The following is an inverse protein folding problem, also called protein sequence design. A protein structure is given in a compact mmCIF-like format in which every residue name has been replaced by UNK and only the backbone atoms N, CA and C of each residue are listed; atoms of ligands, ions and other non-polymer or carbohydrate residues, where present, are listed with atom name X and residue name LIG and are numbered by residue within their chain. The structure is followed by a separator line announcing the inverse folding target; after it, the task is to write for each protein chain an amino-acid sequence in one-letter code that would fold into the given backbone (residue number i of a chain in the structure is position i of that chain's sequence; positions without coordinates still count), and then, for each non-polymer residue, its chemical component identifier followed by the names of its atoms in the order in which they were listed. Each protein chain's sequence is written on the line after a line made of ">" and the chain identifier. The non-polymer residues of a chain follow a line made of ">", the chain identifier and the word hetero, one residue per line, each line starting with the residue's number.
data_IF_717985516981
#
_entry.id   IF_717985516981
#
_cell.length_a   1.000
_cell.length_b   1.000
_cell.length_c   1.000
_cell.angle_alpha   90.00
_cell.angle_beta   90.00
_cell.angle_gamma   90.00
#
_symmetry.space_group_name_H-M   'P 1'
#
loop_
_entity.id
_entity.type
_entity.pdbx_description
1 polymer ?
#
# COMPACT_ATOMS: atom_id res chain seq x y z
N UNK A 1 -18.67 -4.01 18.25
CA UNK A 1 -18.27 -3.99 17.47
C UNK A 1 -17.35 -4.94 17.11
N UNK A 2 -17.69 -6.15 16.03
CA UNK A 2 -16.66 -6.90 15.70
C UNK A 2 -15.50 -6.04 14.71
N UNK A 3 -14.07 -6.17 15.39
CA UNK A 3 -13.22 -5.09 14.77
C UNK A 3 -12.50 -6.12 12.97
N UNK A 4 -13.93 -6.74 12.84
CA UNK A 4 -13.66 -7.36 11.09
C UNK A 4 -15.06 -6.45 10.45
N UNK A 5 -14.65 -5.44 9.73
CA UNK A 5 -15.72 -4.71 9.19
C UNK A 5 -16.29 -5.73 7.77
N UNK A 6 -15.53 -6.04 7.22
CA UNK A 6 -15.48 -7.24 6.31
C UNK A 6 -15.61 -8.44 6.59
N UNK A 7 -15.68 -9.50 5.57
CA UNK A 7 -15.67 -10.80 5.50
C UNK A 7 -14.22 -11.22 5.12
N UNK A 8 -13.55 -10.21 3.98
CA UNK A 8 -12.61 -10.49 3.56
C UNK A 8 -11.38 -10.42 4.61
N UNK A 9 -11.50 -9.25 5.24
CA UNK A 9 -10.74 -9.10 6.90
C UNK A 9 -10.43 -10.02 7.37
N UNK A 10 -10.97 -11.36 7.61
CA UNK A 10 -10.67 -12.88 8.36
C UNK A 10 -9.94 -13.43 7.49
N UNK A 11 -9.35 -13.01 6.62
CA UNK A 11 -8.36 -14.28 5.46
C UNK A 11 -7.39 -14.52 6.24
N UNK A 12 -6.56 -13.59 7.18
CA UNK A 12 -6.02 -14.11 8.20
C UNK A 12 -6.17 -14.79 9.66
N UNK A 13 -7.55 -15.19 9.76
CA UNK A 13 -7.86 -15.62 11.37
C UNK A 13 -8.17 -17.06 10.75
N UNK A 14 -7.03 -17.94 10.37
CA UNK A 14 -6.94 -19.53 9.93
C UNK A 14 -7.33 -20.18 11.54
N UNK A 15 -6.59 -19.63 12.39
CA UNK A 15 -6.70 -20.06 13.79
C UNK A 15 -8.23 -20.61 14.58
N UNK A 16 -9.54 -19.46 13.81
CA UNK A 16 -10.31 -20.10 14.09
C UNK A 16 -10.80 -20.92 13.98
N UNK A 17 -10.41 -21.81 13.00
CA UNK A 17 -11.37 -23.38 12.64
C UNK A 17 -12.48 -23.12 12.07
N UNK A 18 -13.06 -21.99 10.82
CA UNK A 18 -13.72 -21.62 10.61
C UNK A 18 -13.18 -22.28 8.84
N UNK A 19 -12.59 -22.54 8.61
CA UNK A 19 -12.25 -22.99 7.48
C UNK A 19 -10.92 -23.66 7.58
N UNK A 20 -10.45 -25.16 6.81
CA UNK A 20 -9.25 -25.86 6.87
C UNK A 20 -9.77 -27.34 7.20
N UNK A 21 -8.53 -27.92 7.80
CA UNK A 21 -8.61 -29.48 8.03
C UNK A 21 -9.38 -29.68 9.26
N UNK A 22 -10.70 -30.46 8.88
CA UNK A 22 -11.74 -30.60 10.18
C UNK A 22 -12.61 -29.74 10.45
N UNK A 23 -12.70 -28.70 9.63
CA UNK A 23 -13.56 -27.54 10.11
C UNK A 23 -15.28 -27.77 8.60
N UNK A 24 -15.98 -26.94 8.76
CA UNK A 24 -17.32 -27.07 8.00
C UNK A 24 -16.27 -26.32 6.66
N UNK A 25 -16.19 -25.70 6.40
CA UNK A 25 -15.39 -24.91 5.19
C UNK A 25 -13.86 -25.58 5.07
N UNK A 26 -13.88 -25.85 3.78
CA UNK A 26 -12.54 -26.82 3.70
C UNK A 26 -11.47 -25.56 3.23
N UNK A 27 -11.84 -23.95 2.57
CA UNK A 27 -10.92 -23.24 2.14
C UNK A 27 -11.79 -21.81 2.51
N UNK A 28 -11.23 -20.77 2.67
CA UNK A 28 -11.63 -19.70 3.20
C UNK A 28 -12.20 -18.79 2.31
N UNK A 29 -12.05 -19.52 0.30
CA UNK A 29 -12.71 -18.84 -0.44
C UNK A 29 -14.50 -19.34 -0.44
N UNK A 30 -14.77 -20.54 0.06
CA UNK A 30 -15.87 -21.22 0.47
C UNK A 30 -16.81 -20.59 1.41
N UNK A 31 -16.08 -20.28 2.64
CA UNK A 31 -16.32 -19.47 3.67
C UNK A 31 -16.66 -18.05 3.16
N UNK A 32 -15.85 -17.46 2.86
CA UNK A 32 -15.93 -15.70 1.84
C UNK A 32 -17.28 -15.98 1.10
N UNK A 33 -17.57 -16.75 0.06
CA UNK A 33 -18.49 -17.26 -0.59
C UNK A 33 -19.77 -17.26 0.24
N UNK A 34 -19.78 -18.07 0.94
CA UNK A 34 -21.05 -18.27 1.81
C UNK A 34 -21.83 -17.18 2.81
N UNK A 35 -20.93 -16.16 2.89
CA UNK A 35 -20.80 -15.45 4.22
C UNK A 35 -21.22 -14.18 2.95
N UNK A 36 -20.74 -13.79 2.25
CA UNK A 36 -20.61 -12.57 1.15
C UNK A 36 -22.06 -12.35 0.54
N UNK A 37 -22.19 -13.57 -0.24
CA UNK A 37 -23.51 -13.69 -0.25
C UNK A 37 -24.88 -13.72 0.19
N UNK A 38 -24.46 -14.11 1.49
CA UNK A 38 -25.74 -13.40 2.33
C UNK A 38 -25.71 -12.32 3.23
N UNK A 39 -24.61 -11.48 2.93
CA UNK A 39 -24.73 -9.98 3.67
C UNK A 39 -24.51 -10.17 4.87
N UNK A 40 -24.90 -9.12 5.59
CA UNK A 40 -24.75 -8.96 7.10
C UNK A 40 -24.78 -9.80 7.78
N UNK A 41 -26.48 -10.15 7.91
CA UNK A 41 -27.14 -11.38 8.64
C UNK A 41 -26.53 -13.09 8.82
N UNK A 42 -25.67 -12.82 7.65
CA UNK A 42 -24.97 -14.28 7.32
C UNK A 42 -23.39 -13.92 8.42
N UNK A 43 -22.89 -12.76 8.54
CA UNK A 43 -22.10 -12.38 9.14
C UNK A 43 -22.10 -12.37 11.15
N UNK A 44 -23.48 -12.09 11.22
CA UNK A 44 -23.71 -12.07 12.35
C UNK A 44 -24.24 -13.00 13.04
N UNK A 45 -24.77 -14.32 12.56
CA UNK A 45 -24.68 -15.43 12.71
C UNK A 45 -23.58 -16.19 12.78
N UNK A 46 -22.58 -16.10 12.14
CA UNK A 46 -20.83 -16.31 11.87
C UNK A 46 -20.41 -15.47 13.45
N UNK A 47 -20.51 -14.51 13.48
CA UNK A 47 -19.92 -13.67 15.08
C UNK A 47 -20.93 -14.17 16.71
N UNK A 48 -21.74 -15.08 16.22
CA UNK A 48 -23.02 -15.31 17.30
C UNK A 48 -22.28 -16.82 17.46
N UNK A 49 -22.33 -17.51 16.51
CA UNK A 49 -21.72 -18.94 16.55
C UNK A 49 -19.89 -19.21 17.15
N UNK A 50 -19.38 -18.18 16.55
CA UNK A 50 -17.69 -18.08 17.73
C UNK A 50 -18.23 -17.07 18.56
N UNK A 51 -19.07 -16.75 19.65
CA UNK A 51 -19.38 -15.84 20.94
C UNK A 51 -19.51 -17.55 21.53
N UNK A 52 -20.58 -17.89 20.85
CA UNK A 52 -20.69 -19.06 21.90
C UNK A 52 -19.68 -20.37 22.13
N UNK A 53 -19.45 -20.52 20.83
CA UNK A 53 -17.89 -21.72 21.23
C UNK A 53 -16.46 -21.13 21.93
N UNK A 54 -16.69 -19.51 22.58
CA UNK A 54 -15.73 -19.18 23.40
C UNK A 54 -14.38 -18.51 22.37
N UNK A 55 -14.36 -18.91 21.33
CA UNK A 55 -13.17 -18.08 19.81
C UNK A 55 -13.66 -16.58 19.90
N UNK A 56 -14.58 -16.52 20.55
CA UNK A 56 -14.93 -14.62 20.31
C UNK A 56 -15.19 -14.46 21.93
N UNK A 57 -14.21 -14.37 22.67
CA UNK A 57 -14.59 -13.13 23.80
C UNK A 57 -13.88 -11.74 23.46
N UNK A 58 -14.26 -11.29 23.37
CA UNK A 58 -13.70 -9.55 23.43
C UNK A 58 -14.53 -8.75 25.01
N UNK A 59 -14.12 -8.62 25.98
CA UNK A 59 -14.45 -7.89 27.35
C UNK A 59 -13.36 -7.35 28.11
N UNK A 60 -12.22 -6.51 26.80
CA UNK A 60 -11.01 -6.01 26.93
C UNK A 60 -9.76 -7.17 27.22
N UNK A 61 -8.94 -6.85 26.01
CA UNK A 61 -7.61 -6.96 26.24
C UNK A 61 -7.07 -6.59 27.79
N UNK A 62 -6.68 -7.60 28.52
CA UNK A 62 -5.65 -7.22 30.19
C UNK A 62 -4.41 -7.01 29.20
N UNK A 63 -4.18 -5.52 29.55
CA UNK A 63 -2.76 -5.03 28.93
C UNK A 63 -2.18 -5.75 29.92
N UNK A 64 -2.31 -6.44 31.67
CA UNK A 64 -1.24 -7.01 32.23
C UNK A 64 -0.14 -7.80 31.67
N UNK A 65 1.00 -7.29 31.84
CA UNK A 65 1.81 -8.41 31.50
C UNK A 65 2.51 -7.55 29.85
N UNK A 66 1.74 -6.36 29.31
CA UNK A 66 1.97 -5.49 28.05
C UNK A 66 2.75 -4.77 28.46
N UNK A 67 4.27 -4.71 27.77
CA UNK A 67 5.21 -3.41 27.64
C UNK A 67 4.78 -2.65 26.18
N UNK A 68 4.60 -1.48 26.29
CA UNK A 68 4.68 -1.00 24.73
C UNK A 68 6.23 0.42 25.02
N UNK A 69 6.60 0.22 24.20
CA UNK A 69 7.98 0.89 23.68
C UNK A 69 7.88 1.42 22.59
N UNK A 70 8.05 2.81 22.47
CA UNK A 70 8.58 3.53 21.10
C UNK A 70 10.21 3.36 21.06
N UNK A 71 10.27 3.10 20.09
CA UNK A 71 11.70 3.12 19.82
C UNK A 71 12.44 4.16 18.69
N UNK A 72 12.65 4.54 18.58
CA UNK A 72 13.30 6.18 17.70
C UNK A 72 14.75 4.88 17.12
N UNK A 73 14.70 5.30 15.54
CA UNK A 73 15.61 4.49 14.78
C UNK A 73 16.44 5.86 13.95
N UNK A 74 17.49 5.49 14.22
CA UNK A 74 18.45 6.68 13.79
C UNK A 74 18.53 6.37 12.00
N UNK A 75 18.88 7.94 11.56
CA UNK A 75 18.90 7.32 9.75
C UNK A 75 20.23 7.24 9.78
N UNK A 76 20.77 6.01 8.81
CA UNK A 76 21.94 6.58 8.78
C UNK A 76 22.55 7.14 7.64
N UNK A 77 24.00 7.28 7.91
CA UNK A 77 24.55 8.76 6.69
C UNK A 77 24.10 8.27 5.38
N UNK A 78 24.56 7.11 4.97
CA UNK A 78 23.87 6.72 4.09
C UNK A 78 22.43 6.55 3.27
N UNK A 79 21.70 6.55 4.05
CA UNK A 79 20.68 7.35 4.21
C UNK A 79 20.00 8.53 4.49
N UNK A 80 20.75 8.94 4.71
CA UNK A 80 20.51 10.77 4.48
C UNK A 80 20.88 11.01 3.26
N UNK A 81 21.73 10.54 2.63
CA UNK A 81 22.56 10.84 1.63
C UNK A 81 21.74 10.41 -0.08
N UNK A 82 20.54 9.39 0.60
CA UNK A 82 19.17 9.10 -0.20
C UNK A 82 18.36 9.92 0.07
N UNK A 83 17.72 10.37 1.02
CA UNK A 83 16.95 11.15 1.27
C UNK A 83 17.04 12.87 1.05
N UNK A 84 18.39 13.47 1.17
CA UNK A 84 18.62 14.35 0.46
C UNK A 84 18.57 14.30 -0.96
N UNK A 85 19.31 13.78 -2.05
CA UNK A 85 19.07 13.09 -3.38
C UNK A 85 17.21 13.15 -3.73
N UNK A 86 16.47 12.60 -2.74
CA UNK A 86 15.13 12.70 -2.85
C UNK A 86 14.68 13.60 -3.22
N UNK A 87 15.03 14.70 -2.18
CA UNK A 87 14.41 16.22 -1.65
C UNK A 87 15.41 16.89 -3.14
N UNK A 88 16.00 16.81 -3.91
CA UNK A 88 16.38 17.44 -4.85
C UNK A 88 15.74 17.13 -6.25
N UNK A 89 15.50 16.16 -6.22
CA UNK A 89 14.49 15.44 -7.34
C UNK A 89 13.04 15.95 -7.16
N UNK A 90 12.51 16.42 -5.82
CA UNK A 90 11.18 17.03 -5.45
C UNK A 90 11.14 18.21 -5.79
N UNK A 91 12.60 19.19 -5.58
CA UNK A 91 12.49 20.45 -5.60
C UNK A 91 12.84 20.53 -7.26
N UNK A 92 13.59 19.86 -7.98
CA UNK A 92 13.42 19.88 -9.65
C UNK A 92 11.78 19.68 -10.33
N UNK A 93 11.44 18.40 -9.33
CA UNK A 93 9.83 18.22 -9.64
C UNK A 93 9.06 19.32 -9.89
N UNK A 94 9.05 20.09 -8.66
CA UNK A 94 8.29 21.38 -8.49
C UNK A 94 8.52 22.50 -9.41
N UNK A 95 9.69 22.78 -9.84
CA UNK A 95 9.78 23.51 -10.81
C UNK A 95 9.00 23.68 -12.17
N UNK A 96 9.06 22.15 -12.78
CA UNK A 96 8.56 22.00 -13.67
C UNK A 96 6.90 21.80 -13.76
N UNK A 97 6.66 21.35 -12.58
CA UNK A 97 5.13 21.46 -12.39
C UNK A 97 4.71 22.96 -12.17
N UNK A 98 5.50 24.06 -11.29
CA UNK A 98 5.20 25.28 -11.43
C UNK A 98 4.78 25.85 -13.04
N UNK A 99 5.76 25.57 -14.03
CA UNK A 99 5.89 25.70 -15.71
C UNK A 99 4.63 25.19 -16.23
N UNK A 100 4.75 24.16 -15.69
CA UNK A 100 3.44 23.31 -16.21
C UNK A 100 1.81 23.97 -15.60
N UNK A 101 2.05 24.39 -14.38
CA UNK A 101 0.77 25.28 -13.97
C UNK A 101 0.64 26.67 -14.75
N UNK A 102 1.86 27.16 -15.04
CA UNK A 102 1.41 28.09 -15.79
C UNK A 102 0.80 28.50 -17.01
N UNK A 103 1.52 27.44 -17.53
CA UNK A 103 0.61 27.09 -19.08
C UNK A 103 -0.85 26.41 -19.20
N UNK A 104 -1.09 25.57 -17.92
CA UNK A 104 -2.60 25.67 -17.57
C UNK A 104 -3.46 26.68 -17.03
N UNK A 105 -2.69 27.68 -16.26
CA UNK A 105 -3.95 28.21 -15.62
C UNK A 105 -3.96 29.65 -16.83
N UNK A 106 -3.76 29.57 -17.76
CA UNK A 106 -4.46 30.60 -19.28
C UNK A 106 -5.70 29.70 -19.64
N UNK A 107 -5.71 28.47 -19.52
CA UNK A 107 -6.64 27.64 -20.08
C UNK A 107 -8.14 27.10 -19.02
N UNK A 108 -7.31 26.52 -17.85
CA UNK A 108 -8.28 26.05 -17.23
C UNK A 108 -7.91 26.04 -15.59
N UNK A 109 -8.13 27.19 -14.79
CA UNK A 109 -7.77 27.39 -12.81
C UNK A 109 -8.32 26.30 -12.20
N UNK A 110 -9.33 25.76 -12.85
CA UNK A 110 -9.33 24.40 -11.87
C UNK A 110 -8.71 23.07 -12.10
N UNK A 111 -8.11 23.05 -13.01
CA UNK A 111 -7.15 21.70 -13.38
C UNK A 111 -5.83 22.26 -12.85
N UNK A 112 -5.53 23.82 -12.87
CA UNK A 112 -4.10 23.99 -11.70
C UNK A 112 -4.24 23.63 -10.34
N UNK A 113 -5.21 23.85 -10.00
CA UNK A 113 -5.97 23.43 -8.45
C UNK A 113 -5.76 21.86 -8.40
N UNK A 114 -6.23 21.28 -9.23
CA UNK A 114 -6.53 20.11 -8.72
C UNK A 114 -4.85 19.08 -8.66
N UNK A 115 -4.26 19.80 -10.06
CA UNK A 115 -2.49 19.24 -10.15
C UNK A 115 -2.04 19.51 -8.52
N UNK A 116 -1.91 20.72 -8.20
CA UNK A 116 -1.09 20.55 -6.70
C UNK A 116 -1.59 19.93 -6.19
N UNK A 117 -3.18 20.05 -5.68
CA UNK A 117 -3.43 19.13 -4.48
C UNK A 117 -2.76 17.94 -4.68
N UNK A 118 -2.97 16.83 -6.31
CA UNK A 118 -2.23 15.84 -6.43
C UNK A 118 -1.06 15.40 -6.26
N UNK A 119 0.07 16.81 -6.56
CA UNK A 119 0.85 16.62 -5.77
C UNK A 119 1.83 16.65 -4.92
N UNK A 120 0.76 17.49 -3.92
CA UNK A 120 1.47 17.24 -2.20
C UNK A 120 0.95 16.12 -1.77
N UNK A 121 -0.34 15.62 -2.23
CA UNK A 121 -0.53 14.02 -1.80
C UNK A 121 0.56 13.32 -2.15
N UNK A 122 0.41 13.62 -3.60
CA UNK A 122 1.88 12.52 -3.89
C UNK A 122 3.40 12.94 -2.96
N UNK A 123 3.59 13.87 -3.03
CA UNK A 123 4.68 14.32 -1.77
C UNK A 123 4.98 13.53 -0.47
N UNK A 124 3.67 13.96 0.45
CA UNK A 124 3.81 13.58 1.56
C UNK A 124 3.83 11.78 1.33
N UNK A 125 2.99 11.32 0.58
CA UNK A 125 3.33 9.55 0.57
C UNK A 125 4.58 9.44 0.25
N UNK A 126 5.24 9.32 -0.52
CA UNK A 126 6.61 8.96 -1.13
C UNK A 126 7.74 9.42 0.05
N UNK A 127 7.57 10.71 1.03
CA UNK A 127 8.40 10.44 2.11
C UNK A 127 8.26 9.55 3.02
N UNK A 128 7.07 9.48 3.42
CA UNK A 128 6.43 8.42 4.58
C UNK A 128 6.49 7.30 3.99
N UNK A 129 7.37 6.91 2.61
CA UNK A 129 7.43 5.33 2.45
C UNK A 129 8.90 5.22 2.43
N UNK A 130 9.67 6.83 2.12
CA UNK A 130 10.84 6.82 2.65
C UNK A 130 11.20 6.20 3.66
N UNK A 131 10.82 7.25 5.01
CA UNK A 131 11.34 7.13 6.66
C UNK A 131 10.32 5.52 6.84
N UNK A 132 9.13 4.87 6.23
CA UNK A 132 9.32 3.30 6.74
C UNK A 132 10.61 2.63 6.49
N UNK A 133 10.84 2.78 5.02
CA UNK A 133 11.68 2.10 4.49
C UNK A 133 12.87 1.95 5.42
N UNK A 134 13.63 2.70 5.99
CA UNK A 134 14.59 3.39 6.73
C UNK A 134 14.70 2.61 7.74
N UNK A 135 12.80 1.94 8.50
CA UNK A 135 13.17 1.30 9.47
C UNK A 135 13.01 -0.43 9.76
N UNK A 136 13.25 -0.94 8.32
CA UNK A 136 13.30 -2.23 7.80
C UNK A 136 14.60 -3.20 8.34
N UNK A 137 15.79 -2.86 8.43
CA UNK A 137 16.85 -3.35 8.84
C UNK A 137 16.99 -3.50 10.20
N UNK A 138 16.26 -2.65 11.02
CA UNK A 138 16.28 -2.59 12.66
C UNK A 138 15.35 -3.61 12.73
N UNK A 139 14.04 -3.27 12.11
CA UNK A 139 13.08 -4.21 12.58
C UNK A 139 13.47 -5.71 12.11
N UNK A 140 13.88 -5.61 11.24
CA UNK A 140 14.25 -7.35 11.09
C UNK A 140 15.05 -7.97 11.75
N UNK A 141 16.34 -6.98 12.33
CA UNK A 141 16.98 -7.17 13.27
C UNK A 141 16.22 -7.51 14.82
N UNK A 142 15.73 -7.05 15.23
CA UNK A 142 14.69 -6.78 16.32
C UNK A 142 13.62 -8.18 16.06
N UNK A 143 13.16 -8.54 14.94
CA UNK A 143 12.28 -9.74 14.81
C UNK A 143 13.03 -10.55 14.77
N UNK A 144 14.21 -10.86 14.50
CA UNK A 144 15.36 -12.40 14.12
C UNK A 144 15.77 -12.52 15.91
N UNK A 145 15.56 -11.39 16.63
CA UNK A 145 16.35 -11.43 17.99
C UNK A 145 15.02 -11.99 18.52
N UNK A 146 14.02 -11.55 18.43
CA UNK A 146 12.99 -11.87 19.47
C UNK A 146 12.01 -13.61 19.09
N UNK A 147 12.13 -13.86 17.43
CA UNK A 147 12.63 -15.16 17.30
C UNK A 147 13.23 -16.10 18.22
N UNK A 148 14.68 -15.74 18.04
CA UNK A 148 15.54 -16.69 19.00
C UNK A 148 15.10 -16.82 20.60
N UNK A 149 14.41 -15.80 20.83
CA UNK A 149 14.01 -15.63 22.35
C UNK A 149 12.78 -16.61 22.10
N UNK A 150 12.23 -17.01 21.49
CA UNK A 150 10.95 -18.51 21.08
C UNK A 150 10.07 -17.36 20.85
N UNK A 151 10.15 -15.93 20.64
CA UNK A 151 8.83 -15.52 20.65
C UNK A 151 8.23 -15.18 19.19
N UNK A 152 6.69 -14.95 19.45
CA UNK A 152 6.22 -15.02 17.51
C UNK A 152 5.89 -13.66 17.53
N UNK A 153 6.45 -12.98 16.20
CA UNK A 153 6.92 -11.62 15.66
C UNK A 153 5.39 -11.17 15.03
N UNK A 154 4.64 -10.29 15.21
CA UNK A 154 3.53 -9.68 14.42
C UNK A 154 4.15 -8.27 13.67
N UNK A 155 4.69 -7.91 12.51
CA UNK A 155 4.40 -6.32 12.54
C UNK A 155 3.10 -5.97 11.57
N UNK A 156 2.51 -5.17 12.40
CA UNK A 156 1.76 -4.16 11.31
C UNK A 156 1.90 -3.18 11.12
N UNK A 157 1.38 -2.21 9.45
CA UNK A 157 2.13 -1.40 9.51
C UNK A 157 0.73 -0.56 8.97
N UNK A 158 1.03 0.37 9.46
CA UNK A 158 -0.42 1.08 9.75
C UNK A 158 -0.27 2.31 8.44
N UNK A 159 -0.32 2.07 7.56
CA UNK A 159 0.08 2.85 5.75
C UNK A 159 -1.18 2.11 4.97
N UNK A 160 -2.46 3.42 5.10
CA UNK A 160 -3.04 3.36 4.30
C UNK A 160 -2.96 2.79 2.71
N UNK A 161 -2.16 2.63 2.74
CA UNK A 161 -1.56 2.78 0.70
C UNK A 161 -1.36 1.06 0.43
N UNK A 162 -2.44 0.14 1.19
CA UNK A 162 -2.63 -1.24 0.74
C UNK A 162 -3.58 -1.20 -0.64
N UNK A 163 -4.41 -0.46 -0.51
CA UNK A 163 -5.37 0.03 -1.36
C UNK A 163 -4.79 0.17 -2.82
N UNK A 164 -3.32 0.71 -2.89
CA UNK A 164 -2.70 0.69 -4.41
C UNK A 164 -1.77 -0.53 -4.93
N UNK A 165 -1.32 -0.89 -3.95
CA UNK A 165 -0.66 -2.46 -4.09
C UNK A 165 -1.68 -3.46 -4.65
N UNK A 166 -2.95 -3.41 -4.35
CA UNK A 166 -4.40 -3.73 -4.88
C UNK A 166 -4.26 -3.88 -6.38
N UNK A 167 -4.47 -2.71 -7.16
CA UNK A 167 -4.35 -2.26 -7.98
C UNK A 167 -3.35 -2.73 -9.21
N UNK A 168 -2.18 -2.71 -8.68
CA UNK A 168 -1.02 -3.22 -9.48
C UNK A 168 -1.06 -4.87 -9.43
N UNK A 169 -1.78 -5.60 -8.42
CA UNK A 169 -1.36 -7.09 -7.90
C UNK A 169 -2.09 -7.40 -9.12
N UNK A 170 -3.69 -6.96 -9.73
CA UNK A 170 -4.15 -7.55 -10.81
C UNK A 170 -3.59 -7.33 -12.33
N UNK A 171 -2.42 -6.43 -12.28
CA UNK A 171 -2.70 -6.33 -13.76
C UNK A 171 -1.01 -6.93 -14.00
N UNK A 172 -0.02 -7.60 -13.41
CA UNK A 172 0.99 -7.92 -13.59
C UNK A 172 1.40 -9.33 -12.57
N UNK A 173 1.63 -10.53 -12.75
CA UNK A 173 1.73 -11.72 -12.10
C UNK A 173 3.43 -11.73 -12.00
N UNK A 174 4.03 -11.26 -13.12
CA UNK A 174 5.68 -11.58 -13.58
C UNK A 174 6.37 -10.29 -13.29
N UNK A 175 5.77 -9.13 -12.69
CA UNK A 175 7.20 -8.37 -11.99
C UNK A 175 7.55 -8.70 -10.73
N UNK A 176 8.26 -8.71 -10.51
CA UNK A 176 9.11 -9.51 -9.07
C UNK A 176 10.75 -8.21 -9.00
N UNK A 177 10.71 -6.66 -10.09
CA UNK A 177 11.18 -5.61 -10.11
C UNK A 177 11.15 -5.38 -8.39
N UNK A 178 11.75 -5.00 -7.62
CA UNK A 178 11.92 -4.49 -6.52
C UNK A 178 11.07 -3.06 -6.75
N UNK A 179 9.46 -3.19 -6.33
CA UNK A 179 8.98 -1.71 -6.73
C UNK A 179 8.86 -0.61 -5.86
N UNK A 180 10.15 -0.20 -5.87
CA UNK A 180 10.26 1.00 -4.84
C UNK A 180 8.83 1.38 -4.34
N UNK A 181 7.84 1.57 -3.51
CA UNK A 181 6.87 2.20 -3.56
C UNK A 181 6.90 3.94 -3.64
N UNK A 182 7.73 4.49 -3.20
CA UNK A 182 8.26 5.87 -3.47
C UNK A 182 8.38 6.51 -4.85
N UNK A 183 9.49 4.96 -5.66
CA UNK A 183 9.37 5.22 -6.88
C UNK A 183 8.38 5.37 -7.74
N UNK A 184 7.02 4.34 -7.31
CA UNK A 184 5.76 4.03 -8.17
C UNK A 184 5.10 5.39 -7.77
N UNK A 185 5.05 5.82 -6.81
CA UNK A 185 4.18 7.32 -6.27
C UNK A 185 4.91 8.30 -7.29
N UNK A 186 5.94 9.00 -7.56
CA UNK A 186 6.32 9.86 -8.13
C UNK A 186 6.26 9.36 -9.62
N UNK A 187 6.67 8.11 -10.33
CA UNK A 187 6.18 7.55 -11.78
C UNK A 187 5.15 7.79 -11.84
N UNK A 188 3.39 7.56 -11.28
CA UNK A 188 2.67 7.81 -11.34
C UNK A 188 1.78 9.18 -11.22
N UNK A 189 2.57 10.05 -10.71
CA UNK A 189 2.27 11.39 -10.76
C UNK A 189 2.97 12.32 -11.81
N UNK A 190 3.96 11.27 -12.34
CA UNK A 190 4.71 12.36 -13.81
C UNK A 190 3.66 11.98 -14.83
N UNK A 191 3.55 10.58 -14.90
CA UNK A 191 2.90 10.14 -16.33
C UNK A 191 0.92 11.11 -15.63
N UNK A 192 0.86 10.77 -14.96
CA UNK A 192 -0.80 11.65 -14.93
C UNK A 192 -1.14 13.08 -15.62
N UNK A 193 0.14 13.68 -14.97
CA UNK A 193 0.44 15.11 -15.64
C UNK A 193 1.25 15.31 -16.44
N UNK A 194 1.87 14.77 -17.31
CA UNK A 194 3.05 14.83 -18.54
C UNK A 194 3.04 13.72 -19.19
N UNK A 195 3.03 14.06 -20.64
CA UNK A 195 3.01 15.58 -20.77
C UNK A 195 1.65 15.97 -21.25
N UNK A 196 1.88 17.23 -21.19
CA UNK A 196 0.53 18.31 -20.50
C UNK A 196 -0.39 17.83 -21.57
N UNK A 197 -2.18 18.70 -21.18
CA UNK A 197 -3.12 18.89 -21.91
C UNK A 197 -3.62 18.57 -23.44
N UNK A 198 -2.20 19.41 -23.90
CA UNK A 198 -2.34 19.37 -25.31
C UNK A 198 -2.02 18.65 -26.10
N UNK A 199 -1.50 17.49 -26.00
CA UNK A 199 -0.62 16.51 -26.72
C UNK A 199 -2.04 15.75 -26.64
N UNK A 200 -1.73 14.43 -28.02
CA UNK A 200 -2.53 13.48 -28.16
C UNK A 200 -2.32 12.15 -27.40
N UNK A 201 -2.93 11.47 -27.50
CA UNK A 201 -2.16 9.78 -26.45
C UNK A 201 -1.50 9.68 -27.58
N UNK A 202 -1.62 9.37 -28.76
CA UNK A 202 -0.37 9.16 -29.62
C UNK A 202 1.13 9.60 -29.34
N UNK A 203 1.33 11.49 -29.75
CA UNK A 203 2.15 12.32 -29.35
C UNK A 203 2.83 11.80 -28.14
N UNK A 204 2.13 11.29 -27.03
CA UNK A 204 2.27 11.64 -25.69
C UNK A 204 2.92 10.08 -25.46
N UNK A 205 2.73 8.63 -26.37
CA UNK A 205 3.14 7.32 -26.37
C UNK A 205 4.34 7.60 -27.41
N UNK A 206 4.51 8.91 -28.23
CA UNK A 206 6.50 8.98 -29.00
C UNK A 206 7.04 9.93 -28.37
N UNK A 207 6.88 10.59 -27.67
CA UNK A 207 7.43 10.99 -26.74
C UNK A 207 8.23 10.71 -25.47
N UNK A 208 7.35 9.22 -24.97
CA UNK A 208 7.65 8.42 -23.22
C UNK A 208 8.12 7.25 -23.91
N UNK A 209 8.15 7.11 -25.19
CA UNK A 209 8.66 5.75 -25.98
C UNK A 209 9.72 5.92 -26.76
N UNK A 210 10.11 7.32 -27.26
CA UNK A 210 11.26 7.26 -28.04
C UNK A 210 10.87 6.82 -29.55
N UNK A 211 10.17 6.78 -30.31
CA UNK A 211 10.07 6.43 -31.77
C UNK A 211 10.53 5.26 -32.51
N UNK A 212 10.64 4.56 -31.52
CA UNK A 212 10.76 2.83 -31.54
C UNK A 212 9.10 2.09 -31.15
N UNK A 213 8.66 2.32 -32.68
CA UNK A 213 7.76 0.89 -32.87
C UNK A 213 8.39 -0.05 -32.40
N UNK A 214 8.06 -0.73 -31.65
CA UNK A 214 8.04 -2.52 -31.41
C UNK A 214 7.70 -2.87 -32.85
N UNK A 215 7.83 -2.95 -33.96
CA UNK A 215 8.14 -3.82 -34.82
C UNK A 215 8.21 -5.40 -34.54
N UNK A 216 6.90 -6.09 -34.09
CA UNK A 216 6.92 -7.41 -34.21
C UNK A 216 7.35 -7.54 -35.44
N UNK A 217 8.42 -8.20 -35.25
CA UNK A 217 8.96 -9.32 -36.57
C UNK A 217 10.51 -9.38 -36.22
N UNK A 218 10.83 -10.62 -35.82
CA UNK A 218 11.62 -11.58 -36.31
C UNK A 218 11.32 -13.03 -35.66
N UNK A 219 11.98 -14.13 -36.38
CA UNK A 219 11.49 -15.10 -35.97
C UNK A 219 12.02 -15.53 -34.54
#
# INVERSE_FOLDING_TARGET
>A
DIGASEPKDMAYMVRLGLWGDGAVFQQFGDFFQAVDKRGVGAMEIVAMDMKLRGMYIARQLSFNGVSFRIQEVPLTPAYKESYNAAVKTWVSAMHMFQQAAQLIKGTDKRKSTSMWRQFWAAHQRFFKYLCIGSKVDHVVKLSRKSVVEGKCVVIGLQSTGEARMAEQYEADAEVFEFASSAKGVLENLVEKHFPGPNISKEEREKLVYGGKKMKENLP
#
